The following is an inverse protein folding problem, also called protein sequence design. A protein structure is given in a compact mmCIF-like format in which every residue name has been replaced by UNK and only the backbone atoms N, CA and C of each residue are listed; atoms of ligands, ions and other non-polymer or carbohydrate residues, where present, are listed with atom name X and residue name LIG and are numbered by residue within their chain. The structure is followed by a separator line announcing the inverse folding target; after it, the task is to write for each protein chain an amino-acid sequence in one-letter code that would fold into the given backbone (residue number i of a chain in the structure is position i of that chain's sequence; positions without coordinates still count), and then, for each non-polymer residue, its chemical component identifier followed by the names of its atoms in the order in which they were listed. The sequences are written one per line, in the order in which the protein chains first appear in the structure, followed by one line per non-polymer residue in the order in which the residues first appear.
data_IF_043514029132
#
_entry.id   IF_043514029132
#
_cell.length_a   1.000
_cell.length_b   1.000
_cell.length_c   1.000
_cell.angle_alpha   90.00
_cell.angle_beta   90.00
_cell.angle_gamma   90.00
#
_symmetry.space_group_name_H-M   'P 1'
#
loop_
_entity.id
_entity.type
_entity.pdbx_description
1 polymer ?
#
# COMPACT_ATOMS: atom_id res chain seq x y z
N UNK A 1 6.44 17.40 -7.32
CA UNK A 1 7.62 16.53 -7.13
C UNK A 1 6.96 16.02 -6.30
N UNK A 2 6.87 14.85 -6.70
CA UNK A 2 5.69 13.19 -6.76
C UNK A 2 7.09 12.73 -5.48
N UNK A 3 6.53 12.84 -4.22
CA UNK A 3 6.73 11.87 -2.86
C UNK A 3 6.51 10.69 -2.72
N UNK A 4 7.33 9.87 -2.45
CA UNK A 4 6.82 8.45 -2.46
C UNK A 4 5.90 8.17 -1.14
N UNK A 5 5.10 7.17 -1.34
CA UNK A 5 4.14 6.77 -0.93
C UNK A 5 4.72 6.73 1.19
N UNK A 6 3.87 7.20 2.02
CA UNK A 6 4.14 7.08 3.16
C UNK A 6 3.59 5.52 3.92
N UNK A 7 4.14 4.76 4.09
CA UNK A 7 3.93 3.46 5.27
C UNK A 7 3.51 4.21 6.90
N UNK A 8 2.33 3.64 6.99
CA UNK A 8 2.51 3.55 8.59
C UNK A 8 1.41 2.05 9.24
N UNK A 9 1.63 2.34 10.34
CA UNK A 9 0.89 1.13 11.09
C UNK A 9 1.52 -0.14 11.26
N UNK A 10 2.35 -0.20 10.15
CA UNK A 10 3.11 -1.56 10.10
C UNK A 10 3.14 -3.04 11.05
N UNK A 11 2.33 -3.71 10.97
CA UNK A 11 2.89 -4.47 11.86
C UNK A 11 3.81 -6.06 11.33
N UNK A 12 4.51 -6.26 11.61
CA UNK A 12 5.53 -7.15 11.27
C UNK A 12 6.04 -8.28 11.69
N UNK A 13 5.41 -8.51 12.91
CA UNK A 13 5.69 -9.74 14.09
C UNK A 13 4.86 -9.62 14.86
N UNK A 14 3.39 -10.60 14.10
CA UNK A 14 2.30 -10.73 14.97
C UNK A 14 1.94 -12.19 15.36
N UNK A 15 1.69 -12.34 16.16
CA UNK A 15 0.91 -13.70 16.81
C UNK A 15 -0.19 -14.40 16.09
N UNK A 16 -0.32 -15.41 15.43
CA UNK A 16 -1.02 -16.43 14.97
C UNK A 16 -2.76 -15.86 15.43
N UNK A 17 -3.72 -15.93 13.89
CA UNK A 17 -4.76 -15.28 14.19
C UNK A 17 -4.91 -13.71 14.95
N UNK A 18 -3.99 -13.14 15.18
CA UNK A 18 -3.54 -11.43 14.97
C UNK A 18 -4.04 -10.70 13.48
N UNK A 19 -4.28 -9.21 13.96
CA UNK A 19 -4.05 -8.40 12.50
C UNK A 19 -2.96 -8.38 12.40
N UNK A 20 -2.67 -8.57 11.26
CA UNK A 20 -1.70 -7.74 10.72
C UNK A 20 -1.96 -6.35 9.65
N UNK A 21 -1.64 -5.09 10.29
CA UNK A 21 -2.46 -3.95 9.55
C UNK A 21 -0.61 -3.25 8.81
N UNK A 22 -1.40 -2.38 8.15
CA UNK A 22 -0.47 -1.59 6.85
C UNK A 22 -1.39 -0.25 6.60
N UNK A 23 -1.09 1.04 7.15
CA UNK A 23 -1.61 1.98 6.13
C UNK A 23 -0.82 2.97 5.31
N UNK A 24 -0.98 2.94 3.94
CA UNK A 24 -0.49 3.97 3.13
C UNK A 24 -1.48 5.11 3.22
N UNK A 25 -0.30 6.27 2.86
CA UNK A 25 -0.84 7.41 2.56
C UNK A 25 -0.30 8.42 1.56
N UNK A 26 -0.66 8.92 0.54
CA UNK A 26 0.16 9.73 -0.48
C UNK A 26 -0.93 10.44 -0.95
N UNK A 27 -0.30 11.68 -2.14
CA UNK A 27 -0.90 12.28 -3.08
C UNK A 27 -1.25 11.94 -3.91
N UNK A 28 -2.42 11.02 -4.48
CA UNK A 28 -2.64 10.54 -5.86
C UNK A 28 -2.71 11.86 -6.81
N UNK A 29 -2.56 12.59 -6.53
CA UNK A 29 -2.93 14.11 -7.75
C UNK A 29 -4.04 14.43 -7.62
N UNK A 30 -4.92 15.17 -9.04
CA UNK A 30 -6.22 15.76 -8.73
C UNK A 30 -7.20 14.86 -8.88
N UNK A 31 -8.19 14.81 -8.28
CA UNK A 31 -9.39 13.85 -8.10
C UNK A 31 -10.00 13.22 -9.55
N UNK A 32 -9.94 12.29 -9.40
CA UNK A 32 -10.48 10.86 -10.21
C UNK A 32 -8.73 10.87 -10.93
N UNK A 33 -8.10 11.25 -11.00
CA UNK A 33 -6.68 11.10 -11.53
C UNK A 33 -5.88 9.92 -11.07
N UNK A 34 -5.88 9.85 -9.52
CA UNK A 34 -4.99 8.97 -9.00
C UNK A 34 -5.58 8.34 -8.31
N UNK A 35 -4.97 6.55 -7.88
CA UNK A 35 -5.14 5.86 -6.90
C UNK A 35 -3.98 5.03 -6.55
N UNK A 36 -4.49 4.44 -5.08
CA UNK A 36 -3.32 3.94 -4.45
C UNK A 36 -3.52 2.47 -5.16
N UNK A 37 -2.79 1.71 -5.40
CA UNK A 37 -3.05 0.07 -5.92
C UNK A 37 -1.68 -0.48 -4.71
N UNK A 38 -2.34 -2.30 -4.42
CA UNK A 38 -1.64 -2.78 -3.64
C UNK A 38 -1.56 -3.83 -3.91
N UNK A 39 0.05 -4.59 -3.92
CA UNK A 39 0.23 -5.98 -3.84
C UNK A 39 0.63 -6.60 -2.78
N UNK A 40 0.80 -7.88 -2.59
CA UNK A 40 1.60 -8.68 -1.65
C UNK A 40 2.07 -9.98 -2.36
N UNK A 41 3.45 -9.73 -1.88
CA UNK A 41 4.50 -10.76 -2.54
C UNK A 41 4.59 -11.62 -1.05
N UNK A 42 5.09 -13.16 -1.29
CA UNK A 42 5.52 -13.91 -0.96
C UNK A 42 7.56 -14.48 -0.85
N UNK A 43 8.00 -14.24 -0.35
CA UNK A 43 9.48 -14.62 -0.44
C UNK A 43 10.06 -14.13 -1.93
N UNK A 44 9.27 -13.15 -1.79
CA UNK A 44 9.42 -11.86 -2.96
C UNK A 44 9.04 -12.22 -4.09
N UNK A 45 7.79 -13.42 -4.59
CA UNK A 45 7.16 -13.42 -5.77
C UNK A 45 5.39 -13.06 -5.13
N UNK A 46 4.95 -12.08 -5.90
CA UNK A 46 3.50 -11.97 -6.14
C UNK A 46 2.71 -12.93 -6.01
N UNK A 47 1.91 -12.53 -4.82
CA UNK A 47 0.85 -13.42 -4.54
C UNK A 47 -0.88 -12.26 -4.42
N UNK A 48 -1.71 -13.36 -4.21
CA UNK A 48 -3.23 -12.51 -4.79
C UNK A 48 -3.60 -12.79 -3.19
N UNK A 49 -3.71 -12.41 -2.67
CA UNK A 49 -4.15 -11.98 -1.25
C UNK A 49 -5.62 -11.33 -1.23
N UNK A 50 -6.47 -11.09 -2.21
CA UNK A 50 -7.80 -10.61 -2.53
C UNK A 50 -8.97 -10.86 -1.59
N UNK A 51 -9.04 -12.18 -1.19
CA UNK A 51 -9.86 -12.63 -0.57
C UNK A 51 -9.71 -12.37 0.59
N UNK A 52 -8.64 -12.43 1.28
CA UNK A 52 -8.27 -11.94 2.72
C UNK A 52 -7.80 -10.77 3.10
N UNK A 53 -7.76 -9.77 2.35
CA UNK A 53 -7.21 -8.77 3.22
C UNK A 53 -8.72 -7.62 3.20
N UNK A 54 -8.85 -7.72 4.37
CA UNK A 54 -9.83 -6.32 4.90
C UNK A 54 -9.39 -5.01 4.09
N UNK A 55 -10.00 -3.95 3.04
CA UNK A 55 -9.10 -2.96 2.85
C UNK A 55 -10.09 -1.27 3.28
N UNK A 56 -9.97 -0.59 3.65
CA UNK A 56 -10.57 0.56 3.63
C UNK A 56 -9.85 2.00 3.15
N UNK A 57 -10.19 2.54 1.97
CA UNK A 57 -9.69 3.37 1.58
C UNK A 57 -10.31 4.90 2.09
N UNK A 58 -9.99 5.71 2.14
CA UNK A 58 -10.66 7.16 2.38
C UNK A 58 -9.63 8.08 1.79
N UNK A 59 -10.77 9.28 1.26
CA UNK A 59 -10.30 10.68 0.74
C UNK A 59 -10.13 11.24 1.49
N UNK A 60 -8.87 11.91 1.96
CA UNK A 60 -8.33 12.88 3.13
C UNK A 60 -8.73 14.26 1.51
N UNK A 61 -10.55 14.60 1.30
CA UNK A 61 -10.69 15.67 0.50
C UNK A 61 -10.27 17.17 1.54
N UNK A 62 -9.20 17.45 0.93
CA UNK A 62 -8.72 19.13 1.80
C UNK A 62 -10.08 20.14 1.09
N UNK A 63 -10.87 20.64 2.37
CA UNK A 63 -11.98 21.55 1.44
C UNK A 63 -11.18 22.94 0.94
N UNK A 64 -11.46 22.32 -0.23
CA UNK A 64 -10.99 23.59 -2.06
C UNK A 64 -11.68 22.66 -3.24
N UNK A 65 -11.65 23.37 -4.53
CA UNK A 65 -11.91 23.11 -5.18
C UNK A 65 -11.24 22.04 -5.87
N UNK A 66 -11.55 21.61 -7.35
CA UNK A 66 -11.39 20.51 -7.63
C UNK A 66 -9.84 20.78 -8.49
N UNK A 67 -9.11 21.38 -8.40
CA UNK A 67 -7.97 21.82 -9.01
C UNK A 67 -6.82 21.40 -7.65
N UNK A 68 -7.53 20.92 -6.17
CA UNK A 68 -6.81 20.77 -5.28
C UNK A 68 -6.11 18.82 -5.25
N UNK A 69 -4.84 19.12 -4.67
CA UNK A 69 -4.64 17.34 -4.81
C UNK A 69 -5.41 16.60 -3.89
N UNK A 70 -5.36 15.70 -4.07
CA UNK A 70 -5.96 14.66 -2.83
C UNK A 70 -4.88 13.73 -2.72
N UNK A 71 -5.00 13.60 -1.10
CA UNK A 71 -4.46 12.57 -0.09
C UNK A 71 -5.43 11.82 -0.20
N UNK A 72 -4.57 10.41 -0.40
CA UNK A 72 -5.49 8.92 -0.20
C UNK A 72 -5.03 8.42 0.99
N UNK A 73 -5.72 7.63 2.10
CA UNK A 73 -5.13 7.09 3.34
C UNK A 73 -6.14 5.55 2.45
N UNK A 74 -5.24 4.53 2.55
CA UNK A 74 -5.39 3.05 2.18
C UNK A 74 -4.77 1.82 3.26
N UNK A 75 -5.93 1.60 4.61
CA UNK A 75 -5.37 0.61 5.32
C UNK A 75 -5.86 -0.55 4.69
N UNK A 76 -4.66 -1.49 5.08
CA UNK A 76 -4.73 -2.76 4.41
C UNK A 76 -5.17 -3.62 6.04
N UNK A 77 -5.60 -4.62 6.17
CA UNK A 77 -5.50 -5.66 7.03
C UNK A 77 -5.80 -6.90 6.83
N UNK A 78 -4.73 -8.00 6.99
CA UNK A 78 -5.04 -9.48 6.85
C UNK A 78 -5.28 -9.90 8.33
N UNK A 79 -5.95 -11.18 8.41
CA UNK A 79 -6.02 -12.07 9.60
C UNK A 79 -4.62 -12.86 9.14
N UNK A 80 -3.46 -13.43 10.80
CA UNK A 80 -2.59 -13.48 10.59
C UNK A 80 -2.47 -15.17 10.47
N UNK A 81 -2.15 -15.80 9.62
CA UNK A 81 -1.95 -17.30 9.77
C UNK A 81 -0.36 -17.68 9.45
N UNK A 82 -0.03 -18.95 10.02
CA UNK A 82 1.45 -19.30 9.91
C UNK A 82 1.73 -19.08 8.14
N UNK A 83 0.85 -19.58 7.41
CA UNK A 83 1.01 -19.19 6.06
C UNK A 83 1.60 -18.09 5.41
N UNK A 84 0.92 -16.73 6.25
CA UNK A 84 1.52 -15.68 5.92
C UNK A 84 2.86 -15.37 6.73
N UNK A 85 3.98 -15.97 6.86
CA UNK A 85 5.34 -16.03 6.87
C UNK A 85 5.79 -15.39 5.80
N UNK A 86 6.56 -14.27 5.77
CA UNK A 86 7.49 -13.77 4.85
C UNK A 86 6.87 -13.46 3.64
N UNK A 87 5.75 -12.77 4.22
CA UNK A 87 4.79 -11.87 3.24
C UNK A 87 5.58 -10.39 3.34
N UNK A 88 5.68 -9.50 2.22
CA UNK A 88 5.65 -8.10 1.96
C UNK A 88 4.15 -7.65 1.74
N UNK A 89 3.87 -6.36 2.00
CA UNK A 89 2.63 -5.83 1.62
C UNK A 89 3.32 -4.57 0.67
N UNK A 90 3.03 -4.41 -0.20
CA UNK A 90 3.92 -2.74 -1.01
C UNK A 90 2.51 -2.17 -1.44
N UNK A 91 2.85 -0.77 -1.53
CA UNK A 91 1.17 0.11 -1.98
C UNK A 91 2.19 0.80 -3.10
N UNK A 92 1.46 1.31 -3.72
CA UNK A 92 1.85 1.78 -5.04
C UNK A 92 0.64 2.99 -5.12
N UNK A 93 1.38 4.44 -5.68
CA UNK A 93 0.48 5.40 -6.33
C UNK A 93 0.35 5.41 -7.63
N UNK A 94 -0.68 5.41 -8.22
CA UNK A 94 -0.90 5.16 -10.24
C UNK A 94 -1.74 6.67 -10.31
N UNK A 95 -0.95 7.26 -11.35
CA UNK A 95 -1.52 8.39 -12.07
C UNK A 95 -1.19 8.50 -13.26
N UNK A 96 -2.52 8.91 -14.01
CA UNK A 96 -1.86 9.87 -15.75
C UNK A 96 -0.71 10.23 -16.02
N UNK A 97 -0.08 11.16 -14.63
CA UNK A 97 0.53 12.30 -14.80
C UNK A 97 2.26 11.94 -14.26
N UNK A 98 2.13 10.47 -13.65
CA UNK A 98 3.14 10.01 -13.39
C UNK A 98 3.27 8.27 -14.07
N UNK A 99 3.24 8.04 -15.10
CA UNK A 99 3.37 6.35 -15.42
C UNK A 99 4.31 5.76 -14.32
N UNK A 100 3.55 4.75 -13.65
CA UNK A 100 4.74 4.15 -12.59
C UNK A 100 4.65 2.84 -13.63
N UNK A 101 6.33 2.70 -13.62
CA UNK A 101 7.14 1.43 -14.37
C UNK A 101 6.17 0.27 -13.39
N UNK A 102 6.05 -0.51 -14.25
CA UNK A 102 5.46 -2.39 -13.86
C UNK A 102 5.93 -2.41 -12.66
N UNK A 103 4.91 -3.00 -12.21
CA UNK A 103 5.17 -3.63 -10.41
C UNK A 103 6.02 -4.14 -10.04
N UNK A 104 6.99 -4.85 -11.23
CA UNK A 104 7.82 -5.87 -11.13
C UNK A 104 9.06 -4.93 -10.95
N UNK A 105 9.13 -3.67 -11.33
CA UNK A 105 10.69 -2.82 -11.16
C UNK A 105 10.01 -1.41 -9.78
N UNK A 106 9.21 -2.07 -9.17
CA UNK A 106 9.50 -1.32 -7.56
C UNK A 106 11.00 -0.90 -7.30
N UNK A 107 11.44 -0.15 -7.30
CA UNK A 107 12.51 0.44 -6.44
C UNK A 107 11.86 1.13 -5.73
N UNK A 108 12.17 1.20 -4.51
CA UNK A 108 11.52 1.79 -3.12
C UNK A 108 12.64 3.04 -2.76
N UNK A 109 13.64 3.33 -3.81
CA UNK A 109 14.41 4.76 -3.19
C UNK A 109 14.32 5.48 -4.83
N UNK A 110 12.99 5.17 -5.60
CA UNK A 110 13.19 5.94 -6.81
C UNK A 110 11.51 6.16 -7.37
N UNK A 111 11.20 5.80 -7.07
CA UNK A 111 9.70 5.56 -7.21
C UNK A 111 8.57 5.22 -6.44
N UNK A 112 7.20 5.87 -7.13
CA UNK A 112 6.10 5.76 -6.19
C UNK A 112 5.78 4.48 -5.72
N UNK A 113 6.24 3.87 -4.92
CA UNK A 113 5.89 2.81 -4.35
C UNK A 113 6.23 2.63 -2.90
N UNK A 114 6.10 1.72 -2.06
CA UNK A 114 6.12 1.64 -0.58
C UNK A 114 6.02 0.32 -0.25
N UNK A 115 6.89 -0.54 0.57
CA UNK A 115 6.81 -1.75 0.98
C UNK A 115 7.30 -1.84 2.20
N UNK A 116 6.30 -2.79 3.28
CA UNK A 116 6.71 -3.30 4.13
C UNK A 116 7.93 -4.07 4.63
N UNK A 117 8.51 -4.56 5.84
CA UNK A 117 9.53 -4.98 5.93
C UNK A 117 8.36 -6.94 5.81
N UNK A 118 9.13 -8.12 6.00
CA UNK A 118 8.77 -9.12 5.77
C UNK A 118 8.08 -9.39 7.07
N UNK A 119 6.96 -10.21 7.17
CA UNK A 119 5.66 -10.59 8.23
C UNK A 119 6.78 -11.71 9.26
N UNK A 120 6.72 -11.77 10.07
CA UNK A 120 6.76 -13.12 11.02
C UNK A 120 5.60 -13.42 11.71
N UNK A 121 5.50 -14.85 11.52
CA UNK A 121 3.62 -15.11 12.56
C UNK A 121 4.55 -15.79 13.14
N UNK A 122 4.65 -16.02 14.33
CA UNK A 122 4.44 -16.96 15.54
C UNK A 122 3.64 -17.07 16.53
#
# INVERSE_FOLDING_TARGET
HPSPPSLSNVQTNVQEDSNISATCTDGVGYPNRGQIIRKSYHNGKSIDLTSELYITSSNAIQPGDDSCPVTTESTMTLKANIKHQNITLVCFVVNPDVQPTAPDNCIPSTNVCCETKQVNVY
#
